data_IF_806502105635
#
_entry.id   IF_806502105635
#
_cell.length_a   1.000
_cell.length_b   1.000
_cell.length_c   1.000
_cell.angle_alpha   90.00
_cell.angle_beta   90.00
_cell.angle_gamma   90.00
#
_symmetry.space_group_name_H-M   'P 1'
#
loop_
_entity.id
_entity.type
_entity.pdbx_description
1 polymer ?
#
# COMPACT_ATOMS: atom_id res chain seq x y z
N UNK A 1 -4.33 -20.35 -32.66
CA UNK A 1 -4.70 -20.48 -31.53
C UNK A 1 -4.79 -18.98 -30.73
N UNK A 2 -6.31 -18.82 -30.72
CA UNK A 2 -7.42 -17.59 -30.95
C UNK A 2 -6.85 -17.41 -29.19
N UNK A 3 -6.45 -16.28 -28.85
CA UNK A 3 -6.81 -15.75 -27.71
C UNK A 3 -7.68 -15.32 -27.37
N UNK A 4 -8.75 -15.68 -26.62
CA UNK A 4 -10.22 -15.48 -25.98
C UNK A 4 -10.03 -13.95 -25.47
N UNK A 5 -10.50 -13.54 -25.77
CA UNK A 5 -10.50 -11.80 -25.34
C UNK A 5 -12.07 -11.92 -23.94
N UNK A 6 -11.43 -11.97 -22.76
CA UNK A 6 -12.73 -11.43 -21.66
C UNK A 6 -13.28 -10.64 -21.56
N UNK A 7 -14.60 -10.42 -21.19
CA UNK A 7 -15.49 -9.21 -21.14
C UNK A 7 -15.73 -8.25 -19.95
N UNK A 8 -14.55 -7.43 -19.82
CA UNK A 8 -13.90 -6.87 -18.72
C UNK A 8 -14.59 -5.32 -19.68
N UNK A 9 -15.88 -5.59 -20.22
CA UNK A 9 -16.54 -4.11 -20.49
C UNK A 9 -17.64 -3.42 -19.48
N UNK A 10 -17.17 -3.27 -18.36
CA UNK A 10 -17.86 -2.42 -17.14
C UNK A 10 -17.18 -1.24 -16.83
N UNK A 11 -18.63 -0.12 -17.63
CA UNK A 11 -17.61 1.25 -17.33
C UNK A 11 -18.40 1.54 -15.75
N UNK A 12 -18.07 0.64 -14.62
CA UNK A 12 -18.40 1.04 -13.21
C UNK A 12 -16.89 0.96 -12.40
N UNK A 13 -16.52 2.62 -11.94
CA UNK A 13 -15.57 2.58 -11.71
C UNK A 13 -15.62 1.77 -10.14
N UNK A 14 -15.14 0.84 -9.64
CA UNK A 14 -15.13 -0.23 -8.23
C UNK A 14 -15.35 0.93 -7.15
N UNK A 15 -16.46 0.11 -6.14
CA UNK A 15 -17.00 0.84 -5.47
C UNK A 15 -15.67 1.17 -3.91
N UNK A 16 -14.91 0.61 -4.03
CA UNK A 16 -14.15 0.43 -3.79
C UNK A 16 -12.30 1.08 -3.84
N UNK A 17 -12.15 1.56 -4.67
CA UNK A 17 -11.57 2.40 -6.20
C UNK A 17 -10.65 1.26 -6.44
N UNK A 18 -9.54 1.34 -6.86
CA UNK A 18 -8.91 0.56 -7.94
C UNK A 18 -7.95 0.00 -7.06
N UNK A 19 -8.14 -1.34 -6.95
CA UNK A 19 -7.25 -2.34 -6.08
C UNK A 19 -5.98 -2.08 -6.10
N UNK A 20 -5.43 -2.21 -7.68
CA UNK A 20 -3.96 -1.72 -8.35
C UNK A 20 -3.12 -0.48 -7.75
N UNK A 21 -4.25 0.49 -7.69
CA UNK A 21 -3.99 1.68 -6.99
C UNK A 21 -3.66 1.88 -5.59
N UNK A 22 -4.08 0.96 -4.80
CA UNK A 22 -3.97 0.85 -3.26
C UNK A 22 -2.72 -0.20 -3.26
N UNK A 23 -2.69 -0.83 -4.11
CA UNK A 23 -1.78 -1.49 -3.50
C UNK A 23 -0.36 -0.91 -3.97
N UNK A 24 -0.37 -0.19 -4.88
CA UNK A 24 0.58 0.84 -5.67
C UNK A 24 1.01 2.05 -4.55
N UNK A 25 -0.04 2.26 -4.28
CA UNK A 25 0.39 3.64 -2.94
C UNK A 25 0.76 2.85 -1.47
N UNK A 26 0.32 2.27 -1.34
CA UNK A 26 1.14 0.79 0.15
C UNK A 26 2.09 0.86 0.13
N UNK A 27 2.43 0.32 -1.18
CA UNK A 27 4.67 0.13 -1.49
C UNK A 27 5.32 1.16 -1.81
N UNK A 28 4.41 2.16 -2.11
CA UNK A 28 5.37 4.09 -2.46
C UNK A 28 5.40 4.38 -0.94
N UNK A 29 4.63 4.55 0.05
CA UNK A 29 4.64 4.86 1.71
C UNK A 29 5.50 4.21 1.82
N UNK A 30 5.50 2.66 2.03
CA UNK A 30 6.60 1.83 2.72
C UNK A 30 8.12 2.26 2.38
N UNK A 31 8.23 2.02 0.67
CA UNK A 31 9.19 2.83 0.04
C UNK A 31 9.89 3.70 0.84
N UNK A 32 8.91 5.28 0.43
CA UNK A 32 9.42 6.26 0.68
C UNK A 32 10.32 6.51 2.53
N UNK A 33 9.78 5.42 3.79
CA UNK A 33 10.19 5.63 4.80
C UNK A 33 10.74 4.49 5.09
N UNK A 34 11.34 3.69 3.94
CA UNK A 34 12.85 2.64 4.22
C UNK A 34 12.08 1.59 4.69
N UNK A 35 10.76 1.07 4.25
CA UNK A 35 10.48 0.06 4.86
C UNK A 35 9.98 -1.06 3.52
N UNK A 36 11.10 -2.46 3.85
CA UNK A 36 10.65 -3.17 2.51
C UNK A 36 9.51 -4.52 3.31
N UNK A 37 8.39 -4.27 2.45
CA UNK A 37 6.93 -5.05 2.74
C UNK A 37 7.39 -6.63 2.35
N UNK A 38 8.10 -7.08 1.47
CA UNK A 38 8.33 -8.31 0.61
C UNK A 38 9.15 -8.97 1.77
N UNK A 39 10.63 -8.20 2.43
CA UNK A 39 11.13 -8.89 3.81
C UNK A 39 10.29 -8.79 5.19
N UNK A 40 9.31 -8.25 5.13
CA UNK A 40 8.51 -7.60 6.12
C UNK A 40 8.12 -9.39 5.89
N UNK A 41 7.51 -9.55 5.09
CA UNK A 41 6.30 -10.85 5.16
C UNK A 41 7.67 -11.80 4.78
N UNK A 42 8.56 -12.09 4.22
CA UNK A 42 9.94 -13.20 4.46
C UNK A 42 9.98 -13.30 5.98
N UNK A 43 9.80 -12.12 7.06
CA UNK A 43 10.82 -12.55 7.94
C UNK A 43 9.69 -12.44 9.13
N UNK A 44 8.74 -13.23 8.73
CA UNK A 44 7.26 -13.36 9.60
C UNK A 44 6.92 -11.71 10.38
N UNK A 45 7.46 -10.71 9.62
CA UNK A 45 6.76 -9.34 10.49
C UNK A 45 5.15 -9.14 10.59
N UNK A 46 4.89 -9.44 9.01
CA UNK A 46 3.58 -9.43 8.43
C UNK A 46 2.89 -10.52 7.91
N UNK A 47 1.93 -11.16 7.68
CA UNK A 47 1.37 -12.09 6.80
C UNK A 47 0.69 -11.37 5.38
N UNK A 48 1.10 -12.09 4.56
CA UNK A 48 -0.14 -11.74 2.99
C UNK A 48 -1.28 -11.96 3.34
N UNK A 49 -1.82 -11.94 4.26
CA UNK A 49 -3.33 -11.45 4.74
C UNK A 49 -3.04 -10.30 5.46
N UNK A 50 -2.42 -9.90 6.12
CA UNK A 50 -2.07 -8.50 6.78
C UNK A 50 -1.93 -7.50 5.63
N UNK A 51 -1.03 -8.25 4.90
CA UNK A 51 -0.66 -7.31 3.76
C UNK A 51 -2.07 -6.45 2.97
N UNK A 52 -3.44 -7.75 2.58
CA UNK A 52 -4.17 -8.19 1.73
C UNK A 52 -4.95 -6.76 2.42
N UNK A 53 -5.15 -7.12 4.25
CA UNK A 53 -5.96 -6.26 4.73
C UNK A 53 -5.71 -4.56 5.12
N UNK A 54 -3.83 -4.53 5.26
CA UNK A 54 -3.45 -2.87 4.81
C UNK A 54 -4.03 -2.36 3.55
N UNK A 55 -3.83 -2.99 2.79
CA UNK A 55 -4.04 -2.41 1.11
C UNK A 55 -6.01 -2.40 1.40
N UNK A 56 -7.05 -3.59 1.87
CA UNK A 56 -8.20 -3.21 2.24
C UNK A 56 -8.85 -1.71 3.23
N UNK A 57 -8.06 -1.52 4.12
CA UNK A 57 -7.90 -0.47 4.92
C UNK A 57 -7.97 0.35 4.37
N UNK A 58 -6.76 0.45 3.41
CA UNK A 58 -6.36 1.68 2.59
C UNK A 58 -7.21 2.54 1.48
N UNK A 59 -8.00 1.37 1.09
CA UNK A 59 -9.11 1.66 0.05
C UNK A 59 -10.41 2.36 0.89
N UNK A 60 -10.72 1.94 2.01
CA UNK A 60 -12.08 2.26 2.79
C UNK A 60 -11.39 3.75 2.56
N UNK A 61 -10.34 4.36 3.60
CA UNK A 61 -10.05 5.75 4.35
C UNK A 61 -10.11 6.69 3.08
N UNK A 62 -10.29 6.28 1.77
CA UNK A 62 -10.47 7.35 0.95
C UNK A 62 -9.38 8.63 0.60
N UNK A 63 -8.46 8.19 1.12
CA UNK A 63 -7.49 9.33 1.34
C UNK A 63 -6.58 9.05 0.13
N UNK A 64 -6.60 8.67 -1.30
CA UNK A 64 -5.96 8.15 -2.30
C UNK A 64 -5.34 9.62 -3.01
N UNK A 65 -6.26 10.78 -3.17
CA UNK A 65 -5.58 11.83 -3.74
C UNK A 65 -4.18 12.45 -2.91
N UNK A 66 -4.60 12.44 -1.65
CA UNK A 66 -3.64 13.62 -1.18
C UNK A 66 -2.29 12.54 -1.07
N UNK A 67 -2.75 11.06 -0.57
CA UNK A 67 -1.59 10.09 -0.57
C UNK A 67 -0.86 9.91 -1.99
N UNK A 68 -1.37 10.23 -3.40
CA UNK A 68 -0.62 10.09 -4.50
C UNK A 68 0.46 11.10 -4.19
N UNK A 69 -0.29 12.82 -4.28
CA UNK A 69 0.86 14.11 -3.83
C UNK A 69 2.17 13.54 -2.77
N UNK A 70 1.51 12.89 -1.59
CA UNK A 70 2.64 12.71 -0.57
C UNK A 70 3.55 11.58 -1.46
N UNK A 71 3.47 10.74 -2.12
CA UNK A 71 4.62 9.60 -2.26
C UNK A 71 5.24 10.16 -3.38
N UNK A 72 5.13 11.58 -4.19
CA UNK A 72 5.82 12.10 -4.93
C UNK A 72 6.62 13.55 -4.41
N UNK A 73 6.33 13.95 -2.88
CA UNK A 73 6.48 15.01 -2.55
C UNK A 73 7.92 15.07 -1.92
N UNK A 74 8.48 15.96 -1.28
CA UNK A 74 9.66 16.18 -0.45
C UNK A 74 9.67 15.27 1.12
N UNK A 75 8.41 15.42 1.59
CA UNK A 75 8.24 14.52 2.94
C UNK A 75 7.51 13.09 2.81
N UNK A 76 8.21 12.39 1.64
CA UNK A 76 8.17 11.13 1.40
C UNK A 76 8.81 10.09 2.61
N UNK A 77 9.73 10.60 3.06
CA UNK A 77 9.85 9.67 4.17
C UNK A 77 9.67 9.58 5.95
N UNK A 78 8.41 10.11 5.31
CA UNK A 78 7.46 10.33 7.04
C UNK A 78 5.83 9.53 6.23
N UNK A 79 5.65 8.79 7.16
CA UNK A 79 4.01 8.37 6.66
C UNK A 79 3.69 9.39 7.25
N UNK A 80 2.18 9.68 6.39
CA UNK A 80 1.26 10.80 6.54
C UNK A 80 0.31 10.45 7.63
N UNK A 81 -0.07 11.88 8.45
CA UNK A 81 -1.03 11.55 9.68
C UNK A 81 -2.59 11.06 9.48
N UNK A 82 -2.83 11.37 7.76
CA UNK A 82 -4.30 11.00 7.57
C UNK A 82 -3.72 9.48 6.82
N UNK A 83 -2.91 8.50 7.15
CA UNK A 83 -2.50 7.17 6.57
C UNK A 83 -3.02 5.82 7.61
N UNK A 84 -4.41 5.57 7.27
CA UNK A 84 -5.38 4.38 7.90
C UNK A 84 -4.17 3.58 8.68
N UNK A 85 -3.05 2.76 7.91
CA UNK A 85 -1.93 1.98 7.78
C UNK A 85 -0.74 2.41 8.93
N UNK A 86 -0.63 4.19 8.99
CA UNK A 86 0.25 4.68 9.91
C UNK A 86 1.08 3.76 10.84
N UNK A 87 0.02 3.21 11.75
CA UNK A 87 0.72 2.58 13.06
C UNK A 87 1.73 1.05 12.92
N UNK A 88 1.10 0.35 11.54
CA UNK A 88 1.69 -1.00 10.94
C UNK A 88 3.18 -0.49 10.22
N UNK A 89 3.18 1.21 9.38
CA UNK A 89 4.04 1.41 9.00
C UNK A 89 5.29 1.55 9.77
N UNK A 90 4.89 2.60 10.95
CA UNK A 90 5.51 3.02 12.11
C UNK A 90 6.35 1.52 12.80
N UNK A 91 5.43 0.51 12.91
CA UNK A 91 5.85 -0.75 13.69
C UNK A 91 6.72 -1.44 12.58
N UNK A 92 6.46 -1.59 11.54
CA UNK A 92 7.73 -1.95 10.22
C UNK A 92 9.09 -1.28 10.23
N UNK A 93 9.16 -0.21 10.82
CA UNK A 93 10.05 1.00 10.26
C UNK A 93 10.76 0.26 11.40
N UNK A 94 10.28 0.49 12.67
CA UNK A 94 11.37 0.40 13.92
C UNK A 94 11.57 -1.46 13.80
N UNK A 95 10.88 -2.10 13.13
CA UNK A 95 11.63 -3.26 13.38
C UNK A 95 13.03 -3.66 12.25
N UNK A 96 12.46 -3.31 11.34
CA UNK A 96 13.44 -3.16 9.87
C UNK A 96 14.95 -2.60 10.26
N UNK A 97 14.71 -1.15 11.30
CA UNK A 97 15.81 -0.67 11.51
C UNK A 97 17.03 -1.44 12.41
N UNK A 98 16.62 -2.60 12.94
CA UNK A 98 17.57 -3.20 13.62
C UNK A 98 18.58 -3.92 13.30
N UNK A 99 18.36 -4.16 11.51
CA UNK A 99 19.57 -4.80 11.05
C UNK A 99 20.77 -4.12 9.88
N UNK A 100 20.99 -2.87 10.96
CA UNK A 100 21.93 -2.16 10.53
C UNK A 100 23.09 -2.00 12.03
#
# INVERSE_FOLDING_TARGET
>A
MSRHEGPFNGKGKPVLGDAYRHIWLTRKVAEGIGVDLDAAMRDGLITRQDHTQMVTRCRLAGCDCPCTLHVHGADREKVPGYCANKAIFETLKTAQTKDD
#
